data_IF_130387513229
#
_entry.id   IF_130387513229
#
_cell.length_a   1.000
_cell.length_b   1.000
_cell.length_c   1.000
_cell.angle_alpha   90.00
_cell.angle_beta   90.00
_cell.angle_gamma   90.00
#
_symmetry.space_group_name_H-M   'P 1'
#
loop_
_entity.id
_entity.type
_entity.pdbx_description
1 polymer ?
#
# COMPACT_ATOMS: atom_id res chain seq x y z
N UNK A 1 -29.26 -24.48 28.58
CA UNK A 1 -28.57 -24.64 26.80
C UNK A 1 -28.38 -24.41 25.80
N UNK A 2 -27.86 -23.38 25.63
CA UNK A 2 -27.52 -22.42 24.09
C UNK A 2 -26.01 -22.88 24.03
N UNK A 3 -25.72 -23.61 22.89
CA UNK A 3 -24.15 -23.96 22.52
C UNK A 3 -23.97 -22.60 21.75
N UNK A 4 -22.72 -22.02 21.92
CA UNK A 4 -22.23 -20.62 21.29
C UNK A 4 -21.20 -21.47 20.72
N UNK A 5 -20.63 -21.24 19.47
CA UNK A 5 -19.92 -21.99 18.28
C UNK A 5 -18.98 -21.25 18.74
N UNK A 6 -17.97 -22.73 18.40
CA UNK A 6 -16.59 -22.07 18.23
C UNK A 6 -16.02 -21.31 16.67
N UNK A 7 -15.62 -19.58 17.38
CA UNK A 7 -15.16 -18.63 16.43
C UNK A 7 -13.93 -18.98 16.05
N UNK A 8 -13.42 -18.90 15.02
CA UNK A 8 -12.65 -19.38 14.20
C UNK A 8 -11.08 -18.67 14.85
N UNK A 9 -10.00 -19.71 14.27
CA UNK A 9 -9.21 -19.31 14.12
C UNK A 9 -8.88 -17.82 13.08
N UNK A 10 -8.82 -16.73 13.54
CA UNK A 10 -8.62 -15.41 12.64
C UNK A 10 -6.76 -15.58 12.64
N UNK A 11 -6.63 -16.61 11.21
CA UNK A 11 -5.03 -16.09 10.79
C UNK A 11 -4.65 -14.41 10.73
N UNK A 12 -4.12 -14.12 10.89
CA UNK A 12 -3.17 -13.23 10.71
C UNK A 12 -3.29 -12.60 9.04
N UNK A 13 -4.06 -11.67 8.72
CA UNK A 13 -4.47 -11.27 7.40
C UNK A 13 -5.61 -10.68 7.30
N UNK A 14 -6.07 -10.10 6.92
CA UNK A 14 -7.61 -9.49 6.70
C UNK A 14 -8.28 -8.84 7.97
N UNK A 15 -8.06 -7.98 8.33
CA UNK A 15 -8.67 -6.56 9.03
C UNK A 15 -8.03 -5.34 9.35
N UNK A 16 -8.52 -3.92 8.72
CA UNK A 16 -7.64 -2.96 8.75
C UNK A 16 -7.71 -2.33 10.15
N UNK A 17 -6.77 -3.30 10.78
CA UNK A 17 -6.65 -2.88 12.80
C UNK A 17 -5.24 -2.15 12.08
N UNK A 18 -4.58 -0.95 12.92
CA UNK A 18 -3.50 -0.28 12.81
C UNK A 18 -2.43 -1.43 13.77
N UNK A 19 -1.52 -1.65 12.14
CA UNK A 19 -0.18 -2.37 13.01
C UNK A 19 0.59 -2.08 14.03
N UNK A 20 0.56 -2.14 15.17
CA UNK A 20 0.94 -1.89 16.61
C UNK A 20 2.52 -2.06 16.07
N UNK A 21 2.95 -0.86 15.98
CA UNK A 21 4.38 -0.93 15.20
C UNK A 21 4.85 0.31 14.25
N UNK A 22 3.71 0.62 13.52
CA UNK A 22 4.03 1.20 11.91
C UNK A 22 4.10 2.91 12.34
N UNK A 23 4.50 3.61 11.90
CA UNK A 23 4.55 5.09 11.52
C UNK A 23 3.17 5.57 11.08
N UNK A 24 2.30 5.82 12.33
CA UNK A 24 1.05 6.44 12.20
C UNK A 24 0.92 8.14 11.23
N UNK A 25 0.30 8.33 10.77
CA UNK A 25 -0.16 10.12 10.05
C UNK A 25 0.09 11.30 11.22
N UNK A 26 -0.04 11.01 12.32
CA UNK A 26 0.81 11.67 13.45
C UNK A 26 2.07 11.95 13.89
N UNK A 27 2.76 10.82 13.24
CA UNK A 27 4.28 11.12 13.63
C UNK A 27 5.22 11.29 12.21
N UNK A 28 4.41 11.86 11.36
CA UNK A 28 4.78 12.34 9.88
C UNK A 28 4.43 14.12 10.23
N UNK A 29 4.18 14.93 11.05
CA UNK A 29 4.25 16.21 11.61
C UNK A 29 5.46 17.05 10.38
N UNK A 30 6.68 16.67 10.19
CA UNK A 30 7.29 17.35 8.94
C UNK A 30 8.19 15.77 8.55
N UNK A 31 7.60 14.85 7.42
CA UNK A 31 8.37 13.83 6.92
C UNK A 31 9.64 15.04 6.43
N UNK A 32 10.94 15.00 6.04
CA UNK A 32 11.65 15.00 4.94
C UNK A 32 11.31 14.91 3.50
N UNK A 33 11.50 15.66 2.42
CA UNK A 33 10.77 15.76 1.38
C UNK A 33 12.04 14.95 0.36
N UNK A 34 12.84 14.55 1.11
CA UNK A 34 13.87 13.98 0.44
C UNK A 34 13.61 12.39 0.21
N UNK A 35 13.73 11.60 -0.61
CA UNK A 35 13.36 10.27 -0.67
C UNK A 35 14.36 9.22 0.48
N UNK A 36 15.62 9.56 0.09
CA UNK A 36 16.85 9.12 0.74
C UNK A 36 16.28 9.15 2.41
N UNK A 37 16.11 9.96 2.82
CA UNK A 37 15.82 10.80 4.23
C UNK A 37 14.64 10.18 4.59
N UNK A 38 13.34 9.21 4.08
CA UNK A 38 12.18 9.11 4.13
C UNK A 38 12.51 7.76 4.72
N UNK A 39 13.24 6.64 3.56
CA UNK A 39 13.66 5.47 3.70
C UNK A 39 14.47 5.03 4.78
N UNK A 40 15.56 5.87 5.22
CA UNK A 40 16.39 6.08 6.53
C UNK A 40 15.51 6.16 7.76
N UNK A 41 14.71 7.08 7.49
CA UNK A 41 13.54 7.33 8.33
C UNK A 41 11.89 6.16 9.03
N UNK A 42 12.16 5.76 8.08
CA UNK A 42 10.82 4.22 8.08
C UNK A 42 11.75 3.24 8.60
N UNK A 43 13.28 2.85 8.31
CA UNK A 43 14.33 1.74 8.39
C UNK A 43 14.39 1.81 9.76
N UNK A 44 14.47 3.22 10.68
CA UNK A 44 14.98 2.95 12.03
C UNK A 44 13.55 2.66 12.79
N UNK A 45 12.17 2.10 12.44
CA UNK A 45 11.45 1.97 13.02
C UNK A 45 10.89 0.59 13.64
N UNK A 46 10.62 -0.14 13.82
CA UNK A 46 10.04 -1.84 14.43
C UNK A 46 9.10 -2.55 13.29
N UNK A 47 9.98 -2.90 12.51
CA UNK A 47 9.67 -3.81 11.28
C UNK A 47 8.65 -4.58 11.58
N UNK A 48 8.04 -5.77 10.82
CA UNK A 48 7.44 -6.59 11.03
C UNK A 48 8.48 -7.87 11.34
N UNK A 49 8.54 -8.90 12.06
CA UNK A 49 9.05 -9.66 12.06
C UNK A 49 9.46 -10.89 10.65
N UNK A 50 10.15 -10.99 10.05
CA UNK A 50 10.19 -11.64 8.55
C UNK A 50 9.78 -10.69 7.33
N UNK A 51 9.57 -9.68 7.44
CA UNK A 51 9.84 -8.28 6.58
C UNK A 51 11.34 -8.44 6.12
N UNK A 52 11.22 -8.01 4.36
CA UNK A 52 12.30 -7.36 4.68
C UNK A 52 12.36 -5.53 4.28
N UNK A 53 13.68 -4.74 3.62
CA UNK A 53 13.44 -3.47 4.28
C UNK A 53 12.65 -2.46 3.47
N UNK A 54 12.56 -3.31 2.23
CA UNK A 54 11.51 -3.17 0.95
C UNK A 54 10.10 -3.59 1.15
N UNK A 55 9.90 -4.30 1.84
CA UNK A 55 8.45 -4.70 2.19
C UNK A 55 8.17 -3.98 3.72
N UNK A 56 8.98 -3.41 4.29
CA UNK A 56 8.77 -2.61 5.26
C UNK A 56 8.19 -0.79 5.22
N UNK A 57 8.95 -0.27 3.93
CA UNK A 57 9.17 0.63 3.44
C UNK A 57 7.72 0.62 2.76
N UNK A 58 7.85 -0.10 1.81
CA UNK A 58 6.75 -0.27 0.86
C UNK A 58 5.33 -0.34 1.53
N UNK A 59 5.47 -0.86 2.66
CA UNK A 59 4.22 -1.14 3.66
C UNK A 59 3.55 0.20 4.59
N UNK A 60 4.35 0.70 4.66
CA UNK A 60 4.30 1.95 5.95
C UNK A 60 3.89 2.68 4.96
N UNK A 61 4.57 3.29 3.12
CA UNK A 61 4.45 4.39 2.75
C UNK A 61 2.48 3.92 1.94
N UNK A 62 2.51 3.25 1.90
CA UNK A 62 1.17 2.45 1.28
C UNK A 62 -0.22 2.95 2.76
N UNK A 63 0.51 2.39 3.41
CA UNK A 63 -0.38 2.48 5.28
C UNK A 63 -0.85 4.03 5.10
N UNK A 64 0.10 4.90 4.79
CA UNK A 64 0.18 6.40 5.13
C UNK A 64 -0.42 7.45 3.82
N UNK A 65 -0.33 6.53 2.35
CA UNK A 65 -1.08 7.31 1.15
C UNK A 65 -2.59 6.52 1.71
N UNK A 66 -2.73 5.72 2.21
CA UNK A 66 -4.38 5.07 2.38
C UNK A 66 -5.09 5.53 3.17
N UNK A 67 -4.60 6.60 4.10
CA UNK A 67 -5.17 7.64 5.13
C UNK A 67 -5.72 8.71 4.03
N UNK A 68 -5.30 8.87 2.95
CA UNK A 68 -6.06 10.34 2.16
C UNK A 68 -5.66 11.40 2.84
N UNK A 69 -4.81 11.68 3.90
CA UNK A 69 -4.25 12.80 4.80
C UNK A 69 -2.76 13.51 3.66
N UNK A 70 -2.16 12.54 3.81
CA UNK A 70 -1.12 12.99 2.96
C UNK A 70 -0.89 14.16 1.58
N UNK A 71 -0.07 15.29 1.82
CA UNK A 71 -0.50 16.37 1.22
C UNK A 71 0.44 15.95 -0.05
N UNK A 72 0.12 16.88 -1.23
CA UNK A 72 1.02 16.07 -2.78
C UNK A 72 2.26 16.76 -2.54
N UNK A 73 2.76 17.30 -2.24
CA UNK A 73 4.62 17.55 -2.23
C UNK A 73 5.27 16.14 -1.28
N UNK A 74 4.58 15.76 -0.19
CA UNK A 74 4.82 14.48 0.69
C UNK A 74 4.81 13.33 -0.53
N UNK A 75 3.56 12.85 -0.83
CA UNK A 75 3.55 11.70 -1.45
C UNK A 75 4.49 11.56 -2.84
N UNK A 76 4.63 13.05 -3.41
CA UNK A 76 5.39 12.59 -4.42
C UNK A 76 6.58 12.14 -3.98
N UNK A 77 6.86 12.81 -2.69
CA UNK A 77 9.02 12.06 -2.02
C UNK A 77 8.56 10.34 -1.82
N UNK A 78 7.45 10.15 -1.07
CA UNK A 78 7.01 8.84 -1.13
C UNK A 78 6.57 8.37 -2.17
N UNK A 79 6.29 8.52 -3.78
CA UNK A 79 6.33 8.10 -4.75
C UNK A 79 7.86 7.46 -5.49
N UNK A 80 8.78 8.70 -5.52
CA UNK A 80 10.03 8.27 -5.66
C UNK A 80 10.78 7.36 -4.98
N UNK A 81 10.50 7.79 -3.40
CA UNK A 81 11.11 6.78 -2.31
C UNK A 81 11.08 5.19 -3.01
N UNK A 82 9.75 4.83 -3.19
CA UNK A 82 8.70 3.48 -3.57
C UNK A 82 9.34 3.38 -4.64
N UNK A 83 10.13 4.35 -5.57
CA UNK A 83 10.56 3.84 -7.53
C UNK A 83 12.29 3.58 -7.20
N UNK A 84 12.55 3.81 -5.99
CA UNK A 84 14.16 3.71 -5.86
C UNK A 84 14.30 2.67 -5.13
N UNK A 85 13.46 1.51 -4.73
CA UNK A 85 13.30 0.63 -4.01
C UNK A 85 13.71 -0.55 -4.54
N UNK A 86 14.92 -1.69 -4.24
CA UNK A 86 15.20 -2.80 -5.10
C UNK A 86 13.53 -3.60 -5.33
N UNK A 87 13.60 -4.31 -6.56
CA UNK A 87 12.62 -4.94 -7.46
C UNK A 87 11.18 -4.39 -7.20
N UNK A 88 11.17 -3.38 -7.04
CA UNK A 88 10.21 -2.58 -7.61
C UNK A 88 9.81 -2.24 -9.30
N UNK A 89 8.41 -2.59 -9.61
CA UNK A 89 8.09 -2.63 -10.62
C UNK A 89 7.08 -1.60 -11.04
N UNK A 90 7.24 -0.62 -11.89
CA UNK A 90 6.79 0.83 -12.13
C UNK A 90 5.88 0.19 -13.70
N UNK A 91 4.38 0.14 -13.27
CA UNK A 91 3.93 0.20 -14.49
C UNK A 91 3.18 1.28 -15.06
N UNK A 92 4.12 1.77 -16.50
CA UNK A 92 3.48 2.27 -17.02
C UNK A 92 2.21 2.57 -17.71
N UNK A 93 1.64 1.44 -18.39
CA UNK A 93 0.55 1.01 -18.81
C UNK A 93 -0.82 1.78 -17.66
N UNK A 94 -1.17 2.03 -18.00
CA UNK A 94 -2.49 2.40 -16.90
C UNK A 94 -3.52 1.51 -16.57
N UNK A 95 -3.37 1.39 -15.35
CA UNK A 95 -4.41 0.64 -14.79
C UNK A 95 -5.33 1.58 -14.32
N UNK A 96 -6.86 0.48 -15.04
CA UNK A 96 -8.15 0.77 -14.87
C UNK A 96 -8.15 0.17 -13.44
N UNK A 97 -8.86 0.82 -12.10
CA UNK A 97 -9.20 0.81 -10.44
C UNK A 97 -10.41 1.11 -10.62
N UNK A 98 -11.79 0.82 -10.40
CA UNK A 98 -12.75 1.15 -9.88
C UNK A 98 -13.47 2.43 -10.82
N UNK A 99 -12.79 2.10 -12.53
CA UNK A 99 -13.15 3.58 -13.30
C UNK A 99 -12.13 4.31 -13.58
N UNK A 100 -11.32 4.44 -12.83
CA UNK A 100 -10.20 5.72 -12.81
C UNK A 100 -8.95 4.66 -12.90
N UNK A 101 -8.00 5.48 -13.96
CA UNK A 101 -6.55 5.36 -14.40
C UNK A 101 -5.96 5.26 -13.95
N UNK A 102 -4.26 5.08 -13.46
CA UNK A 102 -3.96 5.29 -12.65
C UNK A 102 -2.19 4.61 -13.27
N UNK A 103 -1.32 4.86 -12.91
CA UNK A 103 -0.08 4.23 -12.89
C UNK A 103 0.45 3.20 -11.20
N UNK A 104 0.88 1.94 -12.17
CA UNK A 104 0.71 0.94 -10.59
C UNK A 104 2.32 1.26 -10.31
N UNK A 105 2.08 1.12 -9.27
CA UNK A 105 3.90 0.95 -8.93
C UNK A 105 4.07 -0.20 -7.58
N UNK A 106 4.45 -1.29 -8.35
CA UNK A 106 4.30 -3.01 -7.69
C UNK A 106 5.57 -3.26 -7.19
N UNK A 107 5.81 -3.98 -5.82
CA UNK A 107 6.45 -4.71 -4.89
C UNK A 107 6.51 -6.18 -5.33
N UNK A 108 6.91 -7.06 -5.51
CA UNK A 108 6.96 -8.99 -4.93
C UNK A 108 6.92 -8.91 -3.62
N UNK A 109 5.66 -9.54 -3.09
CA UNK A 109 5.56 -10.04 -2.08
C UNK A 109 6.81 -11.22 -1.58
N UNK A 110 7.25 -11.58 -0.18
CA UNK A 110 8.18 -12.49 0.31
C UNK A 110 7.92 -13.54 -0.48
N UNK A 111 6.79 -14.03 -0.63
CA UNK A 111 6.50 -15.33 -1.74
C UNK A 111 6.50 -15.25 -2.64
N UNK A 112 7.63 -14.26 -3.38
CA UNK A 112 7.57 -14.69 -4.65
C UNK A 112 6.45 -14.89 -5.68
N UNK A 113 5.27 -15.02 -5.57
CA UNK A 113 3.88 -15.36 -6.03
C UNK A 113 3.24 -14.65 -6.31
N UNK A 114 2.91 -13.48 -5.56
CA UNK A 114 2.15 -12.02 -5.49
C UNK A 114 2.67 -10.74 -5.54
N UNK A 115 2.45 -10.03 -5.85
CA UNK A 115 2.99 -8.76 -6.07
C UNK A 115 1.90 -8.00 -5.78
N UNK A 116 1.97 -6.63 -4.98
CA UNK A 116 1.08 -5.57 -4.25
C UNK A 116 1.17 -4.00 -5.23
N UNK A 117 0.82 -4.14 -5.58
CA UNK A 117 0.62 -2.62 -6.71
C UNK A 117 -0.25 -1.42 -5.59
N UNK A 118 0.40 -0.44 -6.03
CA UNK A 118 -0.11 1.17 -5.31
C UNK A 118 -0.64 1.86 -6.16
N UNK A 119 -1.54 1.75 -6.57
CA UNK A 119 -2.34 2.52 -8.03
C UNK A 119 -2.14 4.50 -7.55
N UNK A 120 -1.99 5.39 -8.44
CA UNK A 120 -1.65 6.39 -8.45
C UNK A 120 -2.11 7.42 -9.69
N UNK A 121 -2.50 8.47 -9.53
CA UNK A 121 -3.82 9.07 -10.27
C UNK A 121 -2.37 9.98 -11.15
N UNK A 122 -2.29 9.81 -12.25
CA UNK A 122 -0.69 10.33 -13.25
C UNK A 122 -1.33 11.74 -13.19
N UNK A 123 -2.84 12.62 -13.37
CA UNK A 123 -3.00 13.60 -13.33
C UNK A 123 -2.85 14.70 -12.30
N UNK A 124 -2.78 14.31 -10.94
CA UNK A 124 -2.47 14.95 -9.72
C UNK A 124 -1.98 13.97 -8.85
N UNK A 125 -1.35 12.97 -8.77
CA UNK A 125 -0.52 12.14 -8.35
C UNK A 125 -1.61 11.67 -6.76
N UNK A 126 -2.71 11.61 -6.87
CA UNK A 126 -3.41 11.23 -5.71
C UNK A 126 -3.64 9.46 -5.76
N UNK A 127 -3.56 8.83 -4.78
CA UNK A 127 -3.39 7.46 -4.25
C UNK A 127 -5.12 7.40 -4.96
N UNK A 128 -5.26 6.00 -5.67
CA UNK A 128 -6.30 5.20 -6.31
C UNK A 128 -6.39 4.62 -5.31
N UNK A 129 -5.79 3.63 -5.24
CA UNK A 129 -5.50 2.84 -4.38
C UNK A 129 -4.65 1.23 -4.17
N UNK A 130 -4.84 0.33 -3.97
CA UNK A 130 -3.82 -0.91 -4.02
C UNK A 130 -4.35 -2.24 -4.47
N UNK A 131 -3.98 -2.87 -5.05
CA UNK A 131 -4.39 -4.25 -5.66
C UNK A 131 -3.08 -5.33 -5.23
N UNK A 132 -3.54 -6.60 -4.91
CA UNK A 132 -2.54 -7.55 -5.10
C UNK A 132 -2.67 -8.02 -6.07
N UNK A 133 -2.02 -8.58 -7.07
CA UNK A 133 -1.84 -9.46 -8.12
C UNK A 133 -0.64 -10.69 -8.15
N UNK A 134 -1.67 -11.99 -8.71
CA UNK A 134 -1.07 -13.23 -8.75
C UNK A 134 0.56 -13.23 -9.88
N UNK A 135 1.81 -13.18 -9.05
CA UNK A 135 2.89 -13.17 -10.62
C UNK A 135 2.72 -14.72 -11.19
N UNK A 136 2.77 -15.34 -10.47
CA UNK A 136 2.71 -17.23 -11.21
C UNK A 136 1.51 -17.34 -10.91
N UNK A 137 1.43 -18.72 -11.64
CA UNK A 137 -0.16 -19.48 -11.94
C UNK A 137 0.31 -20.32 -10.72
N UNK A 138 -0.79 -20.17 -9.66
CA UNK A 138 -0.88 -21.14 -8.35
C UNK A 138 -2.55 -21.92 -8.42
N UNK A 139 -2.37 -22.82 -8.39
CA UNK A 139 -3.45 -24.24 -8.67
C UNK A 139 -3.97 -23.61 -10.12
N UNK A 140 -5.28 -22.86 -9.89
CA UNK A 140 -5.86 -22.57 -10.96
C UNK A 140 -6.18 -21.22 -11.06
N UNK A 141 -5.62 -20.43 -10.26
CA UNK A 141 -5.19 -18.67 -10.97
C UNK A 141 -3.75 -18.53 -11.47
N UNK A 142 -4.28 -17.96 -12.58
CA UNK A 142 -3.44 -17.68 -13.75
C UNK A 142 -2.43 -16.55 -13.03
N UNK A 143 -1.31 -16.34 -14.08
CA UNK A 143 -0.58 -15.02 -13.50
C UNK A 143 -1.15 -14.01 -14.19
N UNK A 144 -0.79 -12.56 -13.24
CA UNK A 144 -2.01 -11.67 -14.00
C UNK A 144 -3.20 -11.69 -13.48
N UNK A 145 -3.62 -12.51 -12.65
CA UNK A 145 -5.10 -12.34 -11.97
C UNK A 145 -4.64 -11.40 -10.55
N UNK A 146 -5.90 -10.68 -10.67
CA UNK A 146 -6.07 -9.10 -9.34
C UNK A 146 -6.79 -10.68 -8.42
N UNK A 147 -5.70 -10.50 -7.23
CA UNK A 147 -6.91 -11.45 -5.81
C UNK A 147 -7.18 -10.84 -4.91
N UNK A 148 -6.76 -9.83 -4.72
CA UNK A 148 -6.91 -8.75 -3.75
C UNK A 148 -6.90 -7.12 -4.06
N UNK A 149 -8.07 -6.52 -3.96
CA UNK A 149 -7.81 -4.88 -4.22
C UNK A 149 -8.79 -4.13 -3.40
N UNK A 150 -8.15 -2.84 -3.12
CA UNK A 150 -8.41 -1.84 -2.26
C UNK A 150 -8.88 -0.34 -3.19
N UNK A 151 -9.63 0.19 -3.09
CA UNK A 151 -10.24 1.44 -3.75
C UNK A 151 -10.28 3.01 -2.46
N UNK A 152 -9.68 4.11 -2.78
CA UNK A 152 -9.91 4.91 -2.16
C UNK A 152 -9.93 6.02 -2.23
N UNK A 153 -11.26 6.77 -2.14
CA UNK A 153 -11.87 7.96 -2.98
C UNK A 153 -12.14 8.78 -1.55
N UNK A 154 -11.31 9.51 -1.68
CA UNK A 154 -11.02 11.14 -1.11
C UNK A 154 -12.52 12.33 -1.53
N UNK A 155 -13.07 12.27 -1.65
CA UNK A 155 -14.23 13.19 -1.83
C UNK A 155 -14.32 14.70 -0.38
N UNK A 156 -13.84 15.59 -0.79
CA UNK A 156 -14.43 16.65 -0.09
C UNK A 156 -15.43 16.96 1.11
N UNK A 157 -15.62 16.35 1.90
CA UNK A 157 -17.15 17.21 2.32
C UNK A 157 -17.42 18.67 2.33
N UNK A 158 -18.10 18.57 1.02
CA UNK A 158 -18.71 19.91 0.26
C UNK A 158 -19.68 20.25 1.38
N UNK A 159 -19.53 21.28 2.43
CA UNK A 159 -20.45 21.49 3.27
C UNK A 159 -21.75 22.15 2.80
N UNK A 160 -22.48 21.23 2.97
CA UNK A 160 -24.26 21.77 2.78
C UNK A 160 -24.81 22.61 3.65
N UNK A 161 -25.67 23.17 3.10
CA UNK A 161 -26.20 24.97 3.70
C UNK A 161 -27.20 24.45 5.12
#
# INVERSE_FOLDING_TARGET
MRERGIGGDFAIGELGGEQTGTLGASDIADPPRDPDALIRRIEAVPRAAGSTDELHVFDTISGLLRTGLVPADLRAAMYEALATLPDVVVTEEQVSLDGQRGTAIGLPRWSGTEQHDVIIDLADGAYIGERSIQTRRIGSISAGTVIDSVTVRVTPVDDQP
#
